data_IF_680269500114
#
_entry.id   IF_680269500114
#
_cell.length_a   1.000
_cell.length_b   1.000
_cell.length_c   1.000
_cell.angle_alpha   90.00
_cell.angle_beta   90.00
_cell.angle_gamma   90.00
#
_symmetry.space_group_name_H-M   'P 1'
#
loop_
_entity.id
_entity.type
_entity.pdbx_description
1 polymer ?
#
# COMPACT_ATOMS: atom_id res chain seq x y z
N UNK A 1 -9.39 -1.19 -13.09
CA UNK A 1 -8.10 -1.27 -13.79
C UNK A 1 -7.68 -3.24 -13.18
N UNK A 2 -8.38 -3.02 -12.35
CA UNK A 2 -8.14 -4.66 -11.62
C UNK A 2 -7.07 -4.24 -10.39
N UNK A 3 -7.19 -3.40 -10.06
CA UNK A 3 -6.22 -2.82 -8.25
C UNK A 3 -6.75 -3.48 -7.10
N UNK A 4 -5.75 -3.82 -6.21
CA UNK A 4 -6.11 -4.82 -5.10
C UNK A 4 -6.72 -3.62 -3.71
N UNK A 5 -5.47 -2.84 -3.94
CA UNK A 5 -5.35 -1.48 -3.07
C UNK A 5 -5.44 -0.35 -3.97
N UNK A 6 -5.84 0.71 -3.51
CA UNK A 6 -5.71 2.03 -3.53
C UNK A 6 -5.41 3.08 -1.94
N UNK A 7 -4.06 3.87 -2.51
CA UNK A 7 -3.25 4.15 -1.74
C UNK A 7 -3.90 5.95 -1.29
N UNK A 8 -4.33 6.59 -0.53
CA UNK A 8 -5.03 8.10 -0.65
C UNK A 8 -3.60 8.60 0.46
N UNK A 9 -2.81 9.60 0.09
CA UNK A 9 -1.68 10.70 0.75
C UNK A 9 -1.97 11.63 0.74
N UNK A 10 -1.57 12.15 1.99
CA UNK A 10 -2.28 13.62 2.56
C UNK A 10 -0.74 14.76 2.00
N UNK A 11 -0.88 16.11 1.87
CA UNK A 11 -0.16 17.03 1.88
C UNK A 11 0.97 16.84 2.76
N UNK A 12 0.60 16.30 4.27
CA UNK A 12 1.95 16.30 4.86
C UNK A 12 2.73 15.04 4.99
N UNK A 13 1.79 14.20 4.06
CA UNK A 13 3.32 12.67 3.38
C UNK A 13 4.66 13.04 2.84
N UNK A 14 5.00 12.22 2.67
CA UNK A 14 5.97 12.42 1.55
C UNK A 14 7.20 11.49 2.15
N UNK A 15 9.06 11.95 1.55
CA UNK A 15 9.85 11.39 2.18
C UNK A 15 10.53 12.49 3.01
N UNK A 16 11.39 11.37 4.36
CA UNK A 16 11.87 12.82 5.21
C UNK A 16 13.20 13.36 4.74
N UNK A 17 13.21 13.13 3.23
CA UNK A 17 14.49 13.87 2.04
C UNK A 17 13.57 15.39 1.82
N UNK A 18 11.77 15.25 1.74
CA UNK A 18 11.76 16.07 1.05
C UNK A 18 11.72 17.38 1.55
N UNK A 19 11.70 18.73 0.97
CA UNK A 19 11.87 20.17 1.62
C UNK A 19 10.23 20.45 2.13
N UNK A 20 10.74 21.27 3.43
CA UNK A 20 9.61 21.41 4.18
C UNK A 20 8.19 22.55 3.12
N UNK A 21 8.95 22.99 1.96
CA UNK A 21 7.86 23.65 1.27
C UNK A 21 6.98 23.03 0.44
N UNK A 22 7.62 21.45 -0.17
CA UNK A 22 7.01 20.90 -0.69
C UNK A 22 5.81 20.05 0.42
N UNK A 23 6.29 19.86 1.51
CA UNK A 23 5.30 18.61 2.42
C UNK A 23 4.14 19.34 2.84
N UNK A 24 4.48 20.86 2.78
CA UNK A 24 3.81 22.16 3.53
C UNK A 24 2.52 22.42 2.43
N UNK A 25 2.84 22.78 1.08
CA UNK A 25 2.43 23.54 0.16
C UNK A 25 1.78 22.86 -1.26
N UNK A 26 2.70 21.33 -1.31
CA UNK A 26 1.73 20.55 -2.21
C UNK A 26 0.69 19.39 -1.69
N UNK A 27 0.05 19.57 -2.74
CA UNK A 27 -0.95 18.20 -2.07
C UNK A 27 -2.22 19.21 -1.08
N UNK A 28 -3.21 18.15 -0.76
CA UNK A 28 -4.60 18.46 -0.02
C UNK A 28 -4.71 17.44 1.26
N UNK A 29 -4.85 17.66 1.93
CA UNK A 29 -5.25 17.18 3.40
C UNK A 29 -5.85 15.54 2.93
N UNK A 30 -5.53 14.12 3.55
CA UNK A 30 -5.93 13.29 2.96
C UNK A 30 -7.43 12.24 3.26
N UNK A 31 -7.96 13.87 4.20
CA UNK A 31 -9.49 13.53 4.74
C UNK A 31 -9.86 13.45 3.55
N UNK A 32 -10.09 14.76 2.79
CA UNK A 32 -11.08 15.26 1.49
C UNK A 32 -11.23 13.66 0.59
N UNK A 33 -9.18 13.67 0.24
CA UNK A 33 -9.19 12.42 -0.85
C UNK A 33 -9.95 11.24 -0.35
N UNK A 34 -9.39 11.33 0.81
CA UNK A 34 -10.28 9.38 1.37
C UNK A 34 -11.44 9.67 0.94
N UNK A 35 -12.59 10.37 1.77
CA UNK A 35 -13.91 10.40 1.44
C UNK A 35 -14.46 10.70 0.04
N UNK A 36 -13.45 11.22 -1.20
CA UNK A 36 -13.81 11.78 -2.32
C UNK A 36 -13.81 10.38 -2.96
N UNK A 37 -12.52 9.46 -2.26
CA UNK A 37 -12.48 8.13 -3.17
C UNK A 37 -13.23 6.96 -2.92
N UNK A 38 -14.11 7.13 -1.38
CA UNK A 38 -14.40 6.02 -1.06
C UNK A 38 -15.80 6.37 -1.59
N UNK A 39 -16.51 7.37 -1.50
CA UNK A 39 -17.72 8.07 -2.10
C UNK A 39 -18.08 7.45 -3.31
N UNK A 40 -16.68 7.76 -4.14
CA UNK A 40 -16.91 7.58 -6.27
C UNK A 40 -16.81 6.03 -5.85
N UNK A 41 -16.47 5.00 -5.04
CA UNK A 41 -16.20 3.61 -5.25
C UNK A 41 -17.94 3.45 -5.20
N UNK A 42 -18.24 3.83 -4.16
CA UNK A 42 -19.45 3.53 -3.64
C UNK A 42 -20.39 3.34 -4.66
N UNK A 43 -20.56 4.73 -5.00
CA UNK A 43 -21.57 5.54 -6.08
C UNK A 43 -21.34 4.34 -7.49
N UNK A 44 -19.77 3.90 -7.70
CA UNK A 44 -20.05 3.14 -8.95
C UNK A 44 -19.96 1.64 -8.54
N UNK A 45 -20.43 1.37 -7.44
CA UNK A 45 -20.52 -0.33 -7.06
C UNK A 45 -18.94 -1.05 -6.73
N UNK A 46 -17.93 -0.48 -7.24
CA UNK A 46 -16.63 -0.74 -6.90
C UNK A 46 -15.83 -1.12 -5.65
N UNK A 47 -16.57 -0.23 -4.35
CA UNK A 47 -15.64 -0.05 -2.98
C UNK A 47 -15.82 -1.73 -2.30
N UNK A 48 -16.39 -2.84 -2.63
CA UNK A 48 -16.09 -4.24 -2.40
C UNK A 48 -14.97 -4.73 -2.66
N UNK A 49 -14.18 -4.16 -4.09
CA UNK A 49 -13.31 -4.95 -5.05
C UNK A 49 -12.26 -4.17 -4.42
N UNK A 50 -12.04 -3.33 -3.76
CA UNK A 50 -10.86 -2.65 -3.36
C UNK A 50 -10.60 -2.33 -2.14
N UNK A 51 -9.27 -2.45 -1.64
CA UNK A 51 -8.72 -1.93 -0.09
C UNK A 51 -8.37 -0.29 -0.16
N UNK A 52 -9.00 0.44 0.33
CA UNK A 52 -8.02 1.98 0.86
C UNK A 52 -7.14 2.11 1.87
N UNK A 53 -6.34 2.06 1.33
CA UNK A 53 -5.24 2.54 2.45
C UNK A 53 -5.20 3.80 2.85
N UNK A 54 -4.84 4.54 3.59
CA UNK A 54 -4.26 6.37 3.59
C UNK A 54 -3.35 6.16 4.39
N UNK A 55 -2.27 6.77 4.35
CA UNK A 55 -0.97 8.12 5.26
C UNK A 55 -1.09 9.30 4.97
N UNK A 56 -0.51 10.34 5.66
CA UNK A 56 -0.48 11.61 5.45
C UNK A 56 -0.15 12.25 7.04
N UNK A 57 0.50 11.41 7.54
CA UNK A 57 0.96 11.79 9.12
C UNK A 57 0.29 11.60 10.34
N UNK A 58 -0.25 10.36 9.93
CA UNK A 58 -1.29 9.41 10.91
C UNK A 58 -0.17 9.63 12.38
N UNK A 59 -0.40 10.06 13.63
CA UNK A 59 0.49 10.19 14.55
C UNK A 59 -0.88 9.26 15.79
N UNK A 60 -1.94 9.44 15.25
CA UNK A 60 -2.93 8.81 16.82
C UNK A 60 -3.43 7.84 16.76
N UNK A 61 -4.54 7.38 17.72
CA UNK A 61 -5.43 6.64 17.37
C UNK A 61 -6.53 7.44 16.60
N UNK A 62 -6.77 8.74 17.53
CA UNK A 62 -7.82 9.06 16.63
C UNK A 62 -7.69 9.77 15.43
N UNK A 63 -6.57 9.59 14.83
CA UNK A 63 -6.38 10.15 13.19
C UNK A 63 -6.66 8.62 12.56
N UNK A 64 -6.59 7.43 13.22
CA UNK A 64 -6.77 5.88 12.86
C UNK A 64 -8.60 6.01 12.55
N UNK A 65 -9.46 6.44 13.89
CA UNK A 65 -10.72 6.31 14.06
C UNK A 65 -11.09 7.11 12.86
N UNK A 66 -10.50 8.43 12.64
CA UNK A 66 -11.27 9.54 11.27
C UNK A 66 -10.94 8.95 10.21
N UNK A 67 -9.83 8.12 10.07
CA UNK A 67 -9.53 7.74 8.64
C UNK A 67 -10.75 6.30 8.47
N UNK A 68 -10.77 5.52 9.64
CA UNK A 68 -12.16 4.59 9.18
C UNK A 68 -13.28 5.34 8.99
N UNK A 69 -13.82 5.85 9.49
CA UNK A 69 -14.89 6.85 9.98
C UNK A 69 -15.14 7.21 7.93
N UNK A 70 -14.22 7.79 7.51
CA UNK A 70 -13.88 8.16 6.19
C UNK A 70 -13.59 7.06 5.54
N UNK A 71 -13.48 5.77 5.40
CA UNK A 71 -13.54 4.94 4.38
C UNK A 71 -12.54 4.02 4.24
N UNK A 72 -11.28 4.36 5.17
CA UNK A 72 -9.92 3.66 4.91
C UNK A 72 -10.18 2.37 6.09
N UNK A 73 -8.93 1.44 5.07
CA UNK A 73 -8.99 0.15 5.92
C UNK A 73 -7.79 -0.35 6.53
N UNK A 74 -6.70 0.08 5.96
CA UNK A 74 -5.34 0.02 5.98
C UNK A 74 -4.95 1.50 6.73
N UNK A 75 -3.72 1.19 7.21
CA UNK A 75 -3.11 2.85 7.60
C UNK A 75 -1.62 2.94 7.98
N UNK A 76 -1.17 3.80 6.76
CA UNK A 76 0.33 4.23 6.86
C UNK A 76 0.68 4.73 7.34
N UNK A 77 2.02 4.33 8.50
CA UNK A 77 2.59 5.38 9.49
C UNK A 77 3.94 5.31 9.09
N UNK A 78 4.50 6.57 8.65
CA UNK A 78 5.68 6.75 9.05
C UNK A 78 6.47 7.92 9.82
N UNK A 79 5.94 8.81 10.10
CA UNK A 79 6.66 10.23 10.81
C UNK A 79 6.57 9.70 12.45
N UNK A 80 5.58 8.66 12.54
CA UNK A 80 5.44 8.60 14.40
C UNK A 80 6.73 7.29 14.35
N UNK A 81 6.32 5.98 13.66
CA UNK A 81 7.74 5.14 13.76
C UNK A 81 9.03 5.78 13.99
N UNK A 82 9.26 6.67 12.90
CA UNK A 82 10.44 7.50 12.69
C UNK A 82 10.94 8.43 14.17
N UNK A 83 10.42 9.43 14.54
CA UNK A 83 10.00 9.59 16.38
C UNK A 83 9.83 9.02 17.21
N UNK A 84 9.44 7.52 17.37
CA UNK A 84 9.93 6.80 17.98
C UNK A 84 11.13 6.49 18.26
N UNK A 85 11.70 6.26 16.98
CA UNK A 85 13.30 5.69 16.84
C UNK A 85 14.25 6.81 17.33
N UNK A 86 13.65 7.94 17.74
CA UNK A 86 14.77 8.67 18.08
C UNK A 86 14.90 10.24 16.96
N UNK A 87 14.05 10.16 15.79
CA UNK A 87 14.25 11.31 15.31
C UNK A 87 13.78 12.44 15.39
N UNK A 88 14.54 13.04 15.38
CA UNK A 88 14.66 14.48 15.38
C UNK A 88 14.07 15.57 14.41
N UNK A 89 13.77 15.46 13.41
CA UNK A 89 12.94 16.04 12.20
C UNK A 89 14.01 17.13 11.97
N UNK A 90 15.44 16.81 11.97
CA UNK A 90 15.89 18.18 10.76
C UNK A 90 16.13 18.08 9.59
N UNK A 91 15.59 16.96 9.13
CA UNK A 91 15.24 17.01 7.48
C UNK A 91 16.49 17.39 6.38
N UNK A 92 17.78 16.65 6.96
CA UNK A 92 19.20 16.51 6.48
C UNK A 92 19.26 15.58 5.96
N UNK A 93 17.75 13.96 6.08
CA UNK A 93 18.29 12.87 5.48
C UNK A 93 18.94 12.61 4.08
N UNK A 94 18.70 13.64 3.14
CA UNK A 94 19.13 13.54 1.39
C UNK A 94 20.59 14.22 1.59
N UNK A 95 21.21 14.08 2.53
CA UNK A 95 22.92 14.97 3.00
C UNK A 95 23.25 13.77 3.53
N UNK A 96 23.07 12.55 3.86
CA UNK A 96 23.64 11.77 4.60
C UNK A 96 24.66 12.18 6.26
N UNK A 97 23.67 13.32 6.64
CA UNK A 97 24.27 13.36 7.78
C UNK A 97 22.97 13.58 8.94
N UNK A 98 22.59 12.58 8.89
CA UNK A 98 21.91 12.66 10.02
C UNK A 98 22.46 12.67 11.42
N UNK A 99 21.38 13.61 12.40
CA UNK A 99 23.07 14.00 13.75
C UNK A 99 22.86 12.75 14.43
N UNK A 100 21.00 12.09 15.02
CA UNK A 100 20.98 10.52 15.24
C UNK A 100 21.11 9.62 14.60
N UNK A 101 21.68 9.54 13.61
CA UNK A 101 21.77 7.66 13.04
C UNK A 101 20.79 7.04 12.66
N UNK A 102 19.56 7.82 12.45
CA UNK A 102 18.68 7.18 11.49
C UNK A 102 18.41 6.92 10.32
N UNK A 103 18.87 7.86 9.86
CA UNK A 103 18.76 7.77 8.03
C UNK A 103 19.88 8.23 7.19
N UNK A 104 21.09 7.22 7.67
CA UNK A 104 22.30 8.08 7.11
C UNK A 104 23.50 6.39 6.63
N UNK A 105 23.96 6.78 5.62
CA UNK A 105 25.20 4.92 5.66
C UNK A 105 26.57 5.61 6.07
N UNK A 106 26.54 6.93 7.04
CA UNK A 106 27.86 6.94 7.65
C UNK A 106 28.17 6.38 8.63
N UNK A 107 29.64 5.12 8.79
CA UNK A 107 29.61 4.30 10.16
C UNK A 107 29.39 5.19 11.06
N UNK A 108 30.37 6.25 11.31
CA UNK A 108 29.93 7.25 12.50
C UNK A 108 28.71 7.79 12.93
N UNK A 109 27.89 8.64 12.05
CA UNK A 109 26.77 8.84 12.88
C UNK A 109 25.53 7.75 12.87
N UNK A 110 26.00 6.58 12.19
CA UNK A 110 24.76 5.11 12.53
C UNK A 110 25.70 4.66 14.09
N UNK A 111 26.75 4.88 14.31
CA UNK A 111 26.83 4.80 15.80
C UNK A 111 26.00 5.05 17.04
N UNK A 112 24.99 6.62 16.60
CA UNK A 112 24.66 7.60 17.65
C UNK A 112 22.98 6.90 17.51
N UNK A 113 22.66 6.05 16.69
CA UNK A 113 21.52 5.47 16.64
C UNK A 113 21.19 4.47 17.61
N UNK A 114 20.00 4.81 18.73
CA UNK A 114 19.28 4.66 19.96
C UNK A 114 18.21 3.76 19.74
N UNK A 115 17.71 3.52 18.63
CA UNK A 115 16.76 2.93 18.21
C UNK A 115 16.60 1.92 18.54
N UNK A 116 15.16 1.17 19.15
CA UNK A 116 14.99 -0.32 19.70
C UNK A 116 13.73 -0.84 19.01
N UNK A 117 13.57 -1.52 17.93
CA UNK A 117 12.27 -2.32 17.26
C UNK A 117 10.86 -2.58 18.56
N UNK A 118 11.60 -2.75 20.08
CA UNK A 118 10.46 -2.36 21.22
C UNK A 118 9.78 -1.66 21.13
N UNK A 119 10.34 -0.23 20.93
CA UNK A 119 9.54 0.89 20.97
C UNK A 119 8.69 1.56 19.87
N UNK A 120 8.83 0.94 18.59
CA UNK A 120 7.89 1.07 17.48
C UNK A 120 6.97 0.18 18.12
N UNK A 121 7.63 -1.38 18.58
CA UNK A 121 6.03 -2.13 18.84
C UNK A 121 5.28 -1.54 19.78
N UNK A 122 5.36 -1.10 21.33
CA UNK A 122 4.53 -0.23 22.00
C UNK A 122 4.13 0.72 21.75
N UNK A 123 4.91 1.41 20.35
CA UNK A 123 4.09 2.52 19.97
C UNK A 123 2.81 2.35 19.54
N UNK A 124 2.86 0.88 18.47
CA UNK A 124 2.04 0.98 17.45
C UNK A 124 0.60 0.12 18.71
N UNK A 125 0.93 -0.58 19.61
CA UNK A 125 -0.13 -1.20 20.58
C UNK A 125 -0.63 0.04 21.32
N UNK A 126 0.04 0.95 21.86
CA UNK A 126 -0.71 2.63 22.46
C UNK A 126 -1.45 3.09 21.25
N UNK A 127 -1.40 3.33 20.26
CA UNK A 127 -2.35 3.38 18.92
C UNK A 127 -3.35 2.27 19.29
N UNK A 128 -3.21 1.02 18.68
CA UNK A 128 -4.01 0.31 19.07
C UNK A 128 -5.02 0.21 20.14
N UNK A 129 -4.38 0.73 21.01
CA UNK A 129 -5.33 0.59 22.70
C UNK A 129 -6.09 1.87 22.79
N UNK A 130 -5.92 3.28 21.95
CA UNK A 130 -6.36 4.37 21.60
C UNK A 130 -7.59 4.42 20.82
N UNK A 131 -7.45 3.55 20.02
CA UNK A 131 -8.35 2.92 18.74
C UNK A 131 -9.45 2.50 19.59
N UNK A 132 -9.34 1.07 20.35
CA UNK A 132 -10.70 0.35 21.38
C UNK A 132 -11.05 1.41 21.92
N UNK A 133 -9.80 2.63 22.73
CA UNK A 133 -10.65 3.61 24.06
C UNK A 133 -12.21 4.09 22.78
N UNK A 134 -11.51 4.97 21.76
CA UNK A 134 -12.54 6.15 21.05
C UNK A 134 -13.69 4.59 20.38
N UNK A 135 -13.14 3.57 20.24
CA UNK A 135 -14.44 2.69 19.39
C UNK A 135 -15.46 2.13 20.84
N UNK A 136 -14.79 1.90 22.28
CA UNK A 136 -15.79 2.07 23.49
C UNK A 136 -16.69 3.17 23.46
N UNK A 137 -16.24 3.84 23.58
CA UNK A 137 -16.62 5.59 23.34
C UNK A 137 -18.21 5.62 22.46
N UNK A 138 -18.08 4.89 21.23
CA UNK A 138 -18.53 5.14 19.87
C UNK A 138 -19.80 3.60 20.18
N UNK A 139 -19.58 2.65 21.05
CA UNK A 139 -20.80 2.05 21.38
C UNK A 139 -20.13 0.86 19.72
N UNK A 140 -19.14 0.71 19.13
CA UNK A 140 -18.09 0.14 18.11
C UNK A 140 -17.59 -1.20 18.86
N UNK A 141 -17.93 -2.11 18.49
CA UNK A 141 -17.28 -3.43 18.72
C UNK A 141 -16.06 -3.72 17.48
N UNK A 142 -16.03 -3.80 16.02
CA UNK A 142 -15.27 -4.06 15.34
C UNK A 142 -14.47 -3.18 14.36
N UNK A 143 -13.63 -2.80 13.89
CA UNK A 143 -13.36 -1.74 13.21
C UNK A 143 -13.98 -1.59 11.56
N UNK A 144 -14.68 -2.90 11.23
CA UNK A 144 -15.21 -3.00 9.83
C UNK A 144 -16.88 -1.91 10.07
N UNK A 145 -17.23 -2.15 11.44
CA UNK A 145 -18.60 -1.30 11.31
C UNK A 145 -18.03 -0.17 11.69
N UNK A 146 -16.99 0.71 11.88
CA UNK A 146 -16.77 2.48 11.64
C UNK A 146 -16.71 2.73 10.52
N UNK A 147 -16.04 1.49 9.41
CA UNK A 147 -15.75 1.87 8.13
C UNK A 147 -16.86 2.50 7.30
N UNK A 148 -16.41 3.75 6.83
CA UNK A 148 -17.15 4.85 5.96
C UNK A 148 -18.48 5.41 7.22
N UNK A 149 -18.02 5.60 7.98
CA UNK A 149 -19.45 5.77 9.30
C UNK A 149 -19.29 7.34 9.61
N UNK A 150 -19.02 8.40 8.14
CA UNK A 150 -18.77 9.49 8.85
C UNK A 150 -20.05 10.21 9.59
N UNK A 151 -21.13 9.29 9.76
CA UNK A 151 -22.47 9.98 10.58
C UNK A 151 -22.12 9.95 11.83
N UNK A 152 -20.80 9.52 12.15
CA UNK A 152 -20.50 10.13 13.74
C UNK A 152 -19.26 10.97 13.80
N UNK A 153 -19.01 11.54 12.50
CA UNK A 153 -18.39 12.70 12.21
C UNK A 153 -19.37 14.22 12.59
N UNK A 154 -18.88 15.49 13.39
CA UNK A 154 -19.41 16.08 13.57
C UNK A 154 -18.82 17.66 13.52
N UNK A 155 -18.81 18.88 12.65
CA UNK A 155 -17.98 19.60 12.64
C UNK A 155 -18.38 20.68 14.27
N UNK A 156 -17.45 21.25 14.84
CA UNK A 156 -17.02 21.54 16.03
C UNK A 156 -17.73 22.59 16.19
N UNK A 157 -18.63 23.27 16.62
CA UNK A 157 -19.33 24.38 17.18
C UNK A 157 -18.76 26.06 17.57
N UNK A 158 -17.71 25.31 18.10
CA UNK A 158 -16.81 26.37 18.08
C UNK A 158 -15.79 27.09 17.18
N UNK A 159 -15.42 26.38 16.44
CA UNK A 159 -14.61 26.73 15.06
C UNK A 159 -15.77 27.84 14.21
N UNK A 160 -17.12 27.77 14.52
CA UNK A 160 -17.90 28.58 14.00
C UNK A 160 -17.52 30.19 13.90
N UNK A 161 -16.84 30.25 15.25
CA UNK A 161 -16.45 31.54 15.89
C UNK A 161 -15.55 32.37 14.99
N UNK A 162 -14.57 31.45 14.40
CA UNK A 162 -13.47 32.05 13.76
C UNK A 162 -13.88 32.54 12.43
N UNK A 163 -13.46 33.42 11.34
CA UNK A 163 -13.81 34.31 10.63
C UNK A 163 -13.25 33.21 9.49
N UNK A 164 -11.69 32.27 9.60
CA UNK A 164 -11.48 31.25 8.15
C UNK A 164 -12.11 30.06 8.30
N UNK A 165 -12.57 29.77 9.85
CA UNK A 165 -13.23 28.65 9.83
C UNK A 165 -14.43 28.74 9.17
N UNK A 166 -15.15 29.31 9.61
CA UNK A 166 -16.70 29.87 9.31
C UNK A 166 -16.63 29.98 7.39
N UNK A 167 -15.70 30.02 7.06
CA UNK A 167 -15.34 29.57 5.36
C UNK A 167 -15.33 28.25 5.01
N UNK A 168 -14.94 27.52 5.71
CA UNK A 168 -15.08 26.16 5.58
C UNK A 168 -15.88 24.82 5.20
N UNK A 169 -16.54 24.99 4.13
CA UNK A 169 -17.53 23.71 3.81
C UNK A 169 -16.54 22.22 4.49
N UNK A 170 -16.83 22.04 4.88
CA UNK A 170 -16.87 20.04 5.18
C UNK A 170 -18.13 19.29 4.88
N UNK A 171 -18.89 19.46 4.34
CA UNK A 171 -19.87 18.49 3.86
C UNK A 171 -19.51 17.82 3.01
N UNK A 172 -18.70 18.25 2.01
CA UNK A 172 -18.10 16.90 0.73
C UNK A 172 -17.49 15.96 1.73
N UNK A 173 -17.11 16.42 2.74
CA UNK A 173 -16.51 15.12 3.66
C UNK A 173 -17.20 14.42 4.54
N UNK A 174 -18.20 15.05 5.19
CA UNK A 174 -18.69 14.35 6.15
C UNK A 174 -19.94 13.55 5.55
N UNK A 175 -20.80 14.19 4.84
CA UNK A 175 -22.01 14.30 4.29
C UNK A 175 -22.15 13.26 3.24
N UNK A 176 -22.22 11.71 3.65
CA UNK A 176 -22.04 10.40 2.71
C UNK A 176 -23.30 9.91 2.79
N UNK A 177 -23.57 10.27 0.98
CA UNK A 177 -25.06 9.91 0.43
C UNK A 177 -25.09 8.22 0.37
N UNK A 178 -24.17 7.40 0.69
CA UNK A 178 -24.00 5.70 0.35
C UNK A 178 -23.88 5.52 1.70
N UNK A 179 -24.07 5.98 2.95
CA UNK A 179 -24.21 5.52 4.55
C UNK A 179 -24.92 4.13 4.78
N UNK A 180 -25.83 4.22 3.87
CA UNK A 180 -26.35 2.78 4.23
C UNK A 180 -25.90 1.79 3.42
N UNK A 181 -25.05 1.56 2.56
CA UNK A 181 -24.50 1.34 1.35
C UNK A 181 -24.18 -0.37 2.03
N UNK A 182 -24.61 -1.80 2.04
CA UNK A 182 -24.20 -3.07 2.52
C UNK A 182 -22.20 -3.67 2.00
N UNK A 183 -22.26 -2.85 1.10
CA UNK A 183 -20.90 -3.26 0.36
C UNK A 183 -19.82 -1.95 0.65
N UNK A 184 -19.78 -1.55 1.96
CA UNK A 184 -18.83 -0.41 1.81
C UNK A 184 -17.48 -0.82 2.31
N UNK A 185 -17.01 -2.48 2.46
CA UNK A 185 -15.68 -2.31 2.95
C UNK A 185 -15.58 -3.38 2.28
N UNK A 186 -13.95 -3.87 1.86
CA UNK A 186 -13.34 -4.79 0.84
C UNK A 186 -13.91 -6.48 1.01
N UNK A 187 -14.31 -7.25 0.23
CA UNK A 187 -14.54 -8.43 -0.05
C UNK A 187 -13.95 -8.92 -0.54
N UNK A 188 -13.15 -10.17 -0.15
CA UNK A 188 -12.08 -10.95 -0.84
C UNK A 188 -13.12 -12.03 -2.27
N UNK A 189 -14.25 -11.90 -1.84
CA UNK A 189 -14.85 -12.51 -2.98
C UNK A 189 -15.26 -11.75 -4.34
N UNK A 190 -15.14 -10.17 -4.03
CA UNK A 190 -15.56 -9.61 -5.10
C UNK A 190 -14.33 -8.83 -5.88
N UNK A 191 -13.20 -9.17 -5.19
CA UNK A 191 -11.71 -9.02 -5.97
C UNK A 191 -11.68 -9.43 -7.13
N UNK A 192 -10.79 -8.57 -8.33
CA UNK A 192 -10.56 -8.48 -9.65
C UNK A 192 -10.02 -10.37 -9.62
N UNK A 193 -10.51 -10.98 -10.22
CA UNK A 193 -9.70 -12.06 -10.67
C UNK A 193 -8.82 -12.14 -12.03
N UNK A 194 -7.83 -11.96 -11.77
CA UNK A 194 -6.45 -12.11 -12.92
C UNK A 194 -6.34 -13.28 -13.83
N UNK A 195 -7.58 -14.35 -13.13
CA UNK A 195 -7.45 -15.47 -14.51
C UNK A 195 -6.05 -16.36 -14.65
N UNK A 196 -5.28 -15.80 -13.71
CA UNK A 196 -3.76 -16.41 -13.80
C UNK A 196 -3.75 -18.08 -14.10
N UNK A 197 -4.70 -18.53 -13.58
CA UNK A 197 -4.54 -19.88 -14.20
C UNK A 197 -4.85 -20.04 -16.07
N UNK A 198 -5.36 -19.03 -16.85
CA UNK A 198 -5.22 -18.97 -18.03
C UNK A 198 -3.66 -18.53 -18.62
N UNK A 199 -2.86 -18.30 -17.89
CA UNK A 199 -1.67 -17.60 -18.44
C UNK A 199 -0.84 -19.12 -19.01
N UNK A 200 0.12 -18.62 -20.10
CA UNK A 200 0.84 -19.57 -20.23
C UNK A 200 2.06 -20.07 -19.59
N UNK A 201 2.40 -19.81 -18.58
CA UNK A 201 2.95 -19.69 -17.35
C UNK A 201 2.28 -20.56 -16.37
N UNK A 202 1.47 -21.13 -16.43
CA UNK A 202 0.40 -21.84 -15.37
C UNK A 202 -0.01 -22.83 -16.46
N UNK A 203 -0.23 -22.51 -17.52
CA UNK A 203 -0.59 -24.07 -18.70
C UNK A 203 0.37 -24.59 -19.06
N UNK A 204 1.48 -24.31 -19.38
CA UNK A 204 2.82 -24.91 -20.03
C UNK A 204 3.52 -24.71 -19.20
N UNK A 205 4.39 -23.63 -18.74
CA UNK A 205 6.01 -23.71 -17.69
C UNK A 205 6.12 -24.51 -17.13
N UNK A 206 5.00 -24.10 -15.54
CA UNK A 206 5.16 -24.77 -14.28
C UNK A 206 4.96 -25.77 -15.12
N UNK A 207 4.20 -26.56 -15.74
CA UNK A 207 3.99 -27.97 -15.87
C UNK A 207 5.49 -28.54 -16.37
N UNK A 208 5.88 -28.00 -17.47
CA UNK A 208 7.19 -28.81 -18.44
C UNK A 208 8.66 -28.47 -17.34
N UNK A 209 8.55 -27.61 -16.58
CA UNK A 209 9.66 -26.92 -15.40
C UNK A 209 9.62 -27.49 -14.64
N UNK A 210 8.61 -28.40 -14.16
CA UNK A 210 8.33 -29.43 -12.34
C UNK A 210 9.46 -29.32 -12.12
N UNK A 211 9.53 -30.57 -13.47
CA UNK A 211 11.12 -31.75 -13.08
C UNK A 211 12.57 -31.30 -12.80
N UNK A 212 12.76 -29.72 -14.06
CA UNK A 212 14.11 -29.02 -13.42
C UNK A 212 13.83 -28.29 -12.32
N UNK A 213 12.76 -27.56 -11.89
CA UNK A 213 12.29 -27.27 -10.28
C UNK A 213 12.55 -28.01 -9.25
N UNK A 214 12.29 -29.40 -9.75
CA UNK A 214 12.85 -30.42 -8.09
C UNK A 214 13.99 -31.15 -8.89
N UNK A 215 14.94 -31.21 -9.61
CA UNK A 215 16.15 -32.04 -10.05
C UNK A 215 17.18 -31.28 -10.11
N UNK A 216 17.16 -29.94 -10.83
CA UNK A 216 17.79 -29.00 -11.56
C UNK A 216 18.03 -29.82 -13.30
N UNK A 217 17.47 -30.52 -13.36
CA UNK A 217 17.58 -30.65 -14.90
C UNK A 217 17.05 -29.48 -15.88
N UNK A 218 18.19 -29.50 -17.22
CA UNK A 218 18.77 -28.50 -17.78
C UNK A 218 17.40 -28.79 -19.03
N UNK A 219 16.29 -27.74 -19.01
CA UNK A 219 15.27 -27.67 -19.90
C UNK A 219 14.70 -26.90 -20.77
N UNK A 220 14.42 -26.78 -21.96
CA UNK A 220 14.25 -25.70 -22.91
C UNK A 220 12.79 -25.49 -23.28
N UNK A 221 12.17 -24.86 -23.86
CA UNK A 221 10.72 -24.64 -23.79
C UNK A 221 10.93 -23.71 -25.40
N UNK A 222 9.72 -24.28 -26.15
CA UNK A 222 9.52 -23.24 -26.96
C UNK A 222 7.79 -22.81 -26.73
N UNK A 223 7.58 -21.85 -26.89
CA UNK A 223 6.21 -21.48 -27.11
C UNK A 223 5.52 -20.24 -27.78
N UNK A 224 4.70 -20.27 -28.36
CA UNK A 224 3.92 -19.46 -29.41
C UNK A 224 3.44 -18.34 -28.66
N UNK A 225 3.66 -17.22 -28.38
CA UNK A 225 3.41 -15.62 -27.54
C UNK A 225 2.88 -15.00 -28.39
N UNK A 226 1.59 -14.28 -27.85
CA UNK A 226 1.07 -12.86 -28.04
C UNK A 226 1.16 -11.90 -27.70
N UNK A 227 0.61 -10.75 -28.32
CA UNK A 227 0.64 -8.91 -27.49
C UNK A 227 -0.19 -9.43 -25.76
N UNK A 228 -0.92 -10.32 -25.85
CA UNK A 228 -2.01 -10.55 -24.62
C UNK A 228 -1.21 -10.97 -23.61
N UNK A 229 0.10 -12.01 -23.49
CA UNK A 229 0.75 -12.47 -22.72
C UNK A 229 2.01 -11.47 -22.29
N UNK A 230 1.36 -10.71 -21.31
CA UNK A 230 2.44 -9.43 -21.33
C UNK A 230 3.50 -10.07 -20.12
N UNK A 231 3.35 -10.54 -19.13
CA UNK A 231 3.96 -11.39 -17.79
C UNK A 231 4.64 -12.62 -18.28
N UNK A 232 4.95 -13.15 -19.33
CA UNK A 232 5.69 -14.14 -19.14
C UNK A 232 6.96 -14.62 -19.09
N UNK A 233 6.76 -15.64 -17.67
CA UNK A 233 7.90 -16.40 -17.01
C UNK A 233 7.66 -15.17 -16.18
N UNK A 234 6.88 -14.40 -15.50
CA UNK A 234 7.17 -14.02 -13.83
C UNK A 234 6.50 -15.13 -12.98
N UNK A 235 5.22 -15.84 -13.18
CA UNK A 235 5.01 -16.82 -12.24
C UNK A 235 6.33 -18.22 -12.46
N UNK A 236 6.71 -18.63 -13.40
CA UNK A 236 7.47 -19.06 -12.90
C UNK A 236 8.93 -18.75 -12.61
N UNK A 237 9.59 -17.54 -12.80
CA UNK A 237 10.23 -16.95 -11.58
C UNK A 237 10.12 -16.52 -10.66
N UNK A 238 9.00 -16.42 -10.02
CA UNK A 238 8.41 -16.55 -8.85
C UNK A 238 8.57 -18.04 -8.04
N UNK A 239 7.88 -18.68 -8.74
CA UNK A 239 8.11 -20.24 -8.48
C UNK A 239 10.10 -20.88 -8.36
N UNK A 240 10.91 -20.33 -9.22
CA UNK A 240 12.23 -20.91 -9.06
C UNK A 240 13.10 -20.03 -8.16
N UNK A 241 11.99 -18.80 -7.98
CA UNK A 241 12.69 -17.58 -6.37
C UNK A 241 12.41 -18.42 -5.20
N UNK A 242 11.13 -18.86 -5.23
CA UNK A 242 10.40 -20.03 -4.21
C UNK A 242 11.23 -21.19 -3.69
N UNK A 243 11.76 -21.85 -4.22
CA UNK A 243 12.22 -22.80 -4.03
C UNK A 243 13.57 -22.63 -3.88
N UNK A 244 14.37 -22.15 -4.79
CA UNK A 244 16.02 -22.36 -4.82
C UNK A 244 16.37 -20.70 -4.00
N UNK A 245 15.68 -19.94 -3.43
CA UNK A 245 16.29 -18.85 -2.94
C UNK A 245 17.19 -17.83 -3.55
N UNK A 246 18.49 -17.58 -2.76
CA UNK A 246 19.56 -17.28 -3.26
C UNK A 246 20.30 -18.43 -3.96
N UNK A 247 20.56 -19.51 -3.64
CA UNK A 247 21.04 -20.83 -4.49
C UNK A 247 20.85 -20.63 -6.12
N UNK A 248 20.15 -19.84 -6.39
CA UNK A 248 20.17 -20.00 -7.80
C UNK A 248 21.57 -19.60 -8.16
N UNK A 249 21.98 -20.95 -9.00
CA UNK A 249 23.42 -20.22 -9.69
C UNK A 249 22.69 -19.63 -10.69
N UNK A 250 24.37 -18.69 -11.48
CA UNK A 250 24.24 -17.96 -12.48
C UNK A 250 23.44 -18.23 -13.52
N UNK A 251 23.63 -19.69 -13.91
CA UNK A 251 23.39 -20.70 -15.62
C UNK A 251 21.69 -20.77 -15.07
N UNK A 252 21.37 -20.85 -14.01
CA UNK A 252 20.02 -21.05 -13.68
C UNK A 252 18.83 -20.16 -14.15
N UNK A 253 19.20 -19.03 -14.08
CA UNK A 253 18.06 -17.76 -15.03
C UNK A 253 17.54 -18.03 -15.95
N UNK A 254 16.15 -18.27 -16.10
CA UNK A 254 15.29 -18.09 -17.34
C UNK A 254 16.11 -17.21 -17.90
N UNK A 255 16.56 -17.18 -19.59
CA UNK A 255 16.97 -16.78 -20.65
C UNK A 255 16.25 -16.71 -21.92
N UNK A 256 15.45 -15.63 -22.30
CA UNK A 256 14.51 -15.52 -23.51
C UNK A 256 16.02 -15.06 -24.55
N UNK A 257 16.18 -16.35 -25.51
CA UNK A 257 17.60 -16.39 -26.22
C UNK A 257 16.89 -15.71 -27.27
N UNK A 258 15.64 -15.59 -28.23
CA UNK A 258 15.15 -14.78 -29.29
C UNK A 258 14.12 -14.39 -29.12
N UNK A 259 13.38 -13.04 -29.98
CA UNK A 259 12.18 -13.15 -30.04
C UNK A 259 12.30 -12.51 -31.93
N UNK A 260 11.86 -13.49 -32.22
CA UNK A 260 11.58 -13.29 -33.63
C UNK A 260 10.10 -12.80 -34.45
N UNK A 261 9.56 -11.64 -34.23
CA UNK A 261 8.76 -10.81 -34.82
C UNK A 261 8.82 -11.55 -36.21
N UNK A 262 7.71 -11.82 -36.28
CA UNK A 262 6.78 -11.98 -37.73
C UNK A 262 5.40 -11.40 -37.50
N UNK A 263 4.59 -10.89 -38.56
CA UNK A 263 3.74 -9.70 -38.08
C UNK A 263 2.32 -10.11 -38.14
N UNK A 264 2.21 -11.71 -37.30
CA UNK A 264 1.08 -12.40 -37.03
C UNK A 264 1.79 -13.01 -35.78
N UNK A 265 2.76 -13.32 -34.92
CA UNK A 265 2.87 -13.80 -34.09
C UNK A 265 4.50 -13.97 -33.43
N UNK A 266 4.81 -13.39 -32.34
CA UNK A 266 5.94 -13.62 -31.57
C UNK A 266 6.14 -14.55 -30.90
N UNK A 267 7.10 -15.45 -31.52
CA UNK A 267 8.01 -17.17 -30.95
C UNK A 267 9.13 -16.53 -29.80
N UNK A 268 8.60 -16.49 -28.66
CA UNK A 268 9.79 -16.42 -27.18
C UNK A 268 10.00 -18.06 -27.25
N UNK A 269 11.73 -18.01 -27.53
CA UNK A 269 12.58 -19.34 -26.68
C UNK A 269 12.88 -18.90 -25.22
N UNK A 270 12.16 -19.62 -24.39
CA UNK A 270 12.53 -19.19 -23.02
C UNK A 270 14.10 -20.72 -22.61
N UNK A 271 14.94 -20.39 -21.89
CA UNK A 271 16.04 -21.78 -21.68
C UNK A 271 16.34 -20.93 -20.03
N UNK A 272 15.54 -22.72 -19.64
CA UNK A 272 16.66 -22.33 -18.39
C UNK A 272 17.35 -23.43 -17.91
N UNK A 273 18.74 -22.85 -17.38
CA UNK A 273 19.69 -23.74 -17.35
C UNK A 273 19.67 -24.60 -15.94
#
# INVERSE_FOLDING_TARGET
AGAGVILISGYDGGTGAAPASSIHNAGLPWELGLAETHQTLLMNGLRSKVVIETDGKLMTGRDVIVAAMLGAEEYGFATAPLVTMGCVMMRVCNLDTCPVGVATQNPELRKRFAGKPEYVENFMRFIAEEVREYMAKLGIRTLNELIGRSDFLKVRDDLAEDERTKRLDLSPIIDNPFINEKKRIFNPKDAYNFELEKTIDEKIFLKKFKNALETGEKTKIAAKVTNIDRALGTILGSEITRKLGDHVADDSRPRAKSCSSTARGTTARVLSA
#
